data_IF_456244421062
#
_entry.id   IF_456244421062
#
_cell.length_a   1.000
_cell.length_b   1.000
_cell.length_c   1.000
_cell.angle_alpha   90.00
_cell.angle_beta   90.00
_cell.angle_gamma   90.00
#
_symmetry.space_group_name_H-M   'P 1'
#
loop_
_entity.id
_entity.type
_entity.pdbx_description
1 polymer ?
#
# COMPACT_ATOMS: atom_id res chain seq x y z
N UNK A 1 4.38 -4.12 0.23
CA UNK A 1 5.42 -5.32 1.29
C UNK A 1 5.31 -6.40 0.19
N UNK A 2 4.36 -6.97 0.53
CA UNK A 2 4.41 -8.49 -0.83
C UNK A 2 4.85 -8.40 -1.70
N UNK A 3 4.63 -7.24 -3.08
CA UNK A 3 4.96 -6.63 -3.77
C UNK A 3 6.60 -7.00 -3.94
N UNK A 4 6.97 -6.07 -3.29
CA UNK A 4 8.45 -6.05 -2.69
C UNK A 4 9.04 -7.34 -2.94
N UNK A 5 8.58 -8.18 -1.57
CA UNK A 5 9.12 -9.43 -1.68
C UNK A 5 8.84 -10.65 -2.67
N UNK A 6 7.28 -10.04 -3.80
CA UNK A 6 7.28 -11.14 -4.50
C UNK A 6 8.36 -10.65 -6.05
N UNK A 7 8.90 -9.56 -6.29
CA UNK A 7 9.91 -9.26 -7.30
C UNK A 7 11.31 -9.43 -6.83
N UNK A 8 11.51 -9.62 -6.06
CA UNK A 8 12.87 -9.62 -5.09
C UNK A 8 13.23 -11.70 -5.48
N UNK A 9 12.23 -12.08 -5.05
CA UNK A 9 12.21 -13.72 -5.04
C UNK A 9 12.49 -14.30 -6.66
N UNK A 10 12.22 -13.04 -7.72
CA UNK A 10 12.32 -13.78 -9.00
C UNK A 10 13.44 -13.07 -9.20
N UNK A 11 14.45 -12.38 -8.34
CA UNK A 11 15.97 -12.22 -8.28
C UNK A 11 17.23 -12.91 -7.91
N UNK A 12 18.36 -13.00 -8.14
CA UNK A 12 19.10 -13.56 -7.58
C UNK A 12 19.80 -13.11 -6.21
N UNK A 13 19.67 -13.44 -5.13
CA UNK A 13 20.36 -12.76 -3.71
C UNK A 13 20.92 -11.55 -3.75
N UNK A 14 22.17 -11.82 -4.60
CA UNK A 14 23.17 -10.71 -4.51
C UNK A 14 22.75 -9.42 -5.04
N UNK A 15 21.98 -9.49 -6.24
CA UNK A 15 21.02 -8.01 -6.53
C UNK A 15 19.86 -7.46 -5.75
N UNK A 16 18.64 -8.45 -5.12
CA UNK A 16 17.95 -8.20 -3.84
C UNK A 16 18.40 -7.06 -3.75
N UNK A 17 19.42 -6.68 -2.89
CA UNK A 17 19.55 -5.03 -2.28
C UNK A 17 19.50 -4.24 -2.98
N UNK A 18 20.52 -4.22 -4.23
CA UNK A 18 20.03 -2.93 -5.09
C UNK A 18 18.67 -2.81 -5.76
N UNK A 19 18.19 -4.05 -5.85
CA UNK A 19 17.10 -4.42 -6.41
C UNK A 19 15.75 -3.73 -5.46
N UNK A 20 16.28 -3.63 -4.06
CA UNK A 20 15.23 -3.26 -2.91
C UNK A 20 15.32 -1.80 -2.99
N UNK A 21 16.49 -0.81 -3.22
CA UNK A 21 16.32 0.09 -3.17
C UNK A 21 15.72 0.95 -4.37
N UNK A 22 16.60 0.15 -5.75
CA UNK A 22 15.71 0.77 -6.74
C UNK A 22 13.76 0.11 -6.65
N UNK A 23 13.39 -0.48 -6.46
CA UNK A 23 12.04 -0.55 -5.82
C UNK A 23 11.59 0.62 -5.42
N UNK A 24 12.18 0.92 -3.77
CA UNK A 24 12.05 1.88 -2.87
C UNK A 24 11.92 3.04 -3.44
N UNK A 25 12.77 3.69 -4.16
CA UNK A 25 12.70 5.06 -5.32
C UNK A 25 11.51 5.14 -6.03
N UNK A 26 10.62 4.17 -7.00
CA UNK A 26 9.12 4.32 -7.04
C UNK A 26 8.60 4.44 -6.59
N UNK A 27 8.29 3.90 -4.60
CA UNK A 27 7.09 4.75 -4.13
C UNK A 27 7.15 5.23 -2.53
N UNK A 28 9.01 5.99 -2.86
CA UNK A 28 9.13 6.98 -1.75
C UNK A 28 9.14 8.65 -2.49
N UNK A 29 8.86 8.43 -4.04
CA UNK A 29 9.29 9.35 -5.07
C UNK A 29 7.69 10.60 -4.38
N UNK A 30 8.06 11.52 -4.76
CA UNK A 30 7.37 13.16 -4.74
C UNK A 30 6.17 13.16 -5.11
N UNK A 31 6.76 12.57 -6.89
CA UNK A 31 5.41 12.53 -7.40
C UNK A 31 5.44 11.57 -8.36
N UNK A 32 3.64 11.19 -8.72
CA UNK A 32 3.76 10.04 -10.00
C UNK A 32 4.70 10.05 -10.71
N UNK A 33 5.42 11.22 -11.53
CA UNK A 33 5.92 11.46 -12.50
C UNK A 33 7.41 10.82 -12.70
N UNK A 34 8.14 11.06 -11.04
CA UNK A 34 9.20 10.54 -10.38
C UNK A 34 8.88 9.29 -10.35
N UNK A 35 7.88 8.54 -9.74
CA UNK A 35 8.19 7.50 -9.72
C UNK A 35 7.49 6.46 -10.89
N UNK A 36 7.39 6.91 -11.85
CA UNK A 36 7.01 6.71 -13.30
C UNK A 36 8.70 6.31 -13.71
N UNK A 37 9.37 7.35 -13.79
CA UNK A 37 10.31 7.27 -14.22
C UNK A 37 11.31 6.08 -13.40
N UNK A 38 11.31 6.12 -12.14
CA UNK A 38 11.99 5.29 -11.27
C UNK A 38 11.51 3.84 -12.08
N UNK A 39 10.39 3.83 -11.89
CA UNK A 39 9.46 2.60 -12.75
C UNK A 39 10.55 2.16 -13.67
N UNK A 40 10.46 2.92 -14.75
CA UNK A 40 11.35 2.67 -15.99
C UNK A 40 12.72 2.58 -15.81
N UNK A 41 13.04 3.25 -15.22
CA UNK A 41 14.61 3.03 -14.92
C UNK A 41 14.68 1.27 -14.36
N UNK A 42 13.72 0.94 -13.32
CA UNK A 42 14.26 -0.04 -13.34
C UNK A 42 13.73 -1.35 -14.12
N UNK A 43 12.66 -1.18 -15.20
CA UNK A 43 12.28 -2.02 -16.16
C UNK A 43 13.74 -2.09 -17.30
N UNK A 44 14.37 -0.73 -17.52
CA UNK A 44 15.65 -0.75 -18.00
C UNK A 44 16.77 -1.59 -17.77
N UNK A 45 16.65 -1.60 -16.50
CA UNK A 45 18.18 -2.11 -15.36
C UNK A 45 18.09 -3.70 -15.71
N UNK A 46 16.78 -4.45 -15.45
CA UNK A 46 16.67 -5.32 -14.83
C UNK A 46 15.54 -6.23 -16.16
N UNK A 47 15.12 -6.03 -16.99
CA UNK A 47 14.27 -6.45 -18.08
C UNK A 47 14.42 -7.45 -19.10
N UNK A 48 15.81 -7.08 -19.74
CA UNK A 48 16.61 -7.90 -20.26
C UNK A 48 16.76 -9.20 -20.15
N UNK A 49 17.40 -9.36 -18.54
CA UNK A 49 18.11 -10.82 -17.66
C UNK A 49 16.87 -11.30 -16.82
N UNK A 50 16.22 -10.23 -16.08
CA UNK A 50 15.00 -10.85 -15.51
C UNK A 50 13.48 -10.35 -15.73
N UNK A 51 13.00 -10.64 -16.69
CA UNK A 51 11.68 -10.81 -17.40
C UNK A 51 10.45 -10.84 -16.50
N UNK A 52 10.77 -12.16 -15.77
CA UNK A 52 9.75 -12.54 -14.83
C UNK A 52 9.23 -11.61 -13.47
N UNK A 53 10.68 -10.68 -13.57
CA UNK A 53 10.49 -9.73 -12.44
C UNK A 53 9.79 -8.62 -12.33
N UNK A 54 9.90 -8.00 -13.76
CA UNK A 54 9.86 -7.08 -14.46
C UNK A 54 8.19 -7.38 -14.69
N UNK A 55 7.71 -8.25 -14.97
CA UNK A 55 6.45 -8.64 -15.56
C UNK A 55 5.66 -8.47 -13.97
N UNK A 56 6.21 -9.32 -12.97
CA UNK A 56 5.35 -9.15 -11.84
C UNK A 56 5.26 -7.61 -11.13
N UNK A 57 5.88 -6.55 -11.46
CA UNK A 57 6.30 -5.62 -11.22
C UNK A 57 4.70 -4.70 -11.74
N UNK A 58 5.13 -5.01 -13.31
CA UNK A 58 4.09 -4.06 -14.30
C UNK A 58 3.00 -4.83 -14.26
N UNK A 59 2.35 -5.89 -13.71
CA UNK A 59 0.96 -6.22 -13.67
C UNK A 59 0.04 -5.31 -12.37
N UNK A 60 1.20 -4.55 -11.74
CA UNK A 60 0.00 -3.79 -10.81
C UNK A 60 0.60 -2.29 -11.40
N UNK A 61 1.02 -2.22 -11.81
CA UNK A 61 2.25 -0.66 -11.93
C UNK A 61 0.44 0.38 -11.73
N UNK A 62 -0.75 0.52 -12.34
CA UNK A 62 -1.57 1.51 -12.54
C UNK A 62 -1.86 1.24 -10.51
N UNK A 63 -1.84 0.08 -10.07
CA UNK A 63 -2.41 0.05 -8.94
C UNK A 63 -1.46 0.25 -7.31
N UNK A 64 0.00 0.25 -7.97
CA UNK A 64 1.13 0.45 -7.11
C UNK A 64 0.84 2.20 -6.83
N UNK A 65 0.41 2.63 -8.03
CA UNK A 65 0.88 4.77 -8.15
C UNK A 65 -0.69 4.76 -7.62
N UNK A 66 -1.86 4.38 -7.66
CA UNK A 66 -2.87 4.34 -7.05
C UNK A 66 -2.92 5.72 -6.25
N UNK A 67 -1.87 5.53 -5.02
CA UNK A 67 -2.22 6.42 -3.53
C UNK A 67 -1.62 7.71 -3.90
N UNK A 68 -1.28 8.27 -5.40
CA UNK A 68 -0.85 9.77 -5.71
C UNK A 68 -2.66 10.29 -5.86
N UNK A 69 -3.55 9.44 -6.37
CA UNK A 69 -4.76 10.01 -6.27
C UNK A 69 -5.95 10.21 -4.77
N UNK A 70 -4.77 10.11 -3.85
CA UNK A 70 -5.21 10.62 -2.22
C UNK A 70 -4.68 11.58 -1.60
N UNK A 71 -4.67 12.05 -0.69
CA UNK A 71 -4.22 13.06 0.60
C UNK A 71 -2.69 12.56 0.65
N UNK A 72 -1.86 13.90 0.99
CA UNK A 72 -0.06 13.28 0.38
C UNK A 72 -0.44 12.49 2.63
N UNK A 73 -0.59 13.25 3.49
CA UNK A 73 -0.85 12.89 4.46
C UNK A 73 -1.52 11.16 4.39
N UNK A 74 -2.42 11.02 3.57
CA UNK A 74 -3.07 9.39 3.56
C UNK A 74 -1.30 8.21 3.35
N UNK A 75 -0.64 8.70 1.89
CA UNK A 75 0.09 8.09 1.53
C UNK A 75 0.92 6.81 2.35
N UNK A 76 1.44 7.38 3.37
CA UNK A 76 1.99 6.28 4.69
C UNK A 76 1.26 5.15 5.10
N UNK A 77 -0.06 5.45 5.27
CA UNK A 77 -1.12 4.37 5.32
C UNK A 77 -1.95 3.63 3.88
N UNK A 78 -1.70 4.00 2.80
CA UNK A 78 -1.70 3.42 1.39
C UNK A 78 -0.51 2.49 0.63
N UNK A 79 0.80 2.75 0.97
CA UNK A 79 1.74 2.51 0.36
C UNK A 79 1.99 1.15 1.51
N UNK A 80 1.18 0.78 2.44
CA UNK A 80 1.52 -0.70 3.48
C UNK A 80 0.45 -1.16 4.32
N UNK A 81 0.36 -2.48 4.06
CA UNK A 81 -0.63 -2.92 4.18
C UNK A 81 -0.03 -3.39 5.96
N UNK A 82 0.75 -2.61 6.74
CA UNK A 82 1.14 -3.16 7.80
C UNK A 82 0.34 -2.75 9.03
N UNK A 83 -0.79 -1.80 8.58
CA UNK A 83 -1.93 -1.98 9.87
C UNK A 83 -2.97 -3.07 9.53
N UNK A 84 -3.24 -3.42 8.44
CA UNK A 84 -4.44 -4.84 8.98
C UNK A 84 -3.12 -5.77 9.31
N UNK A 85 -2.09 -6.23 8.68
CA UNK A 85 -1.35 -6.93 8.82
C UNK A 85 -0.86 -6.90 10.21
N UNK A 86 -0.48 -5.86 11.18
CA UNK A 86 -0.52 -5.68 12.61
C UNK A 86 -1.86 -6.75 13.66
N UNK A 87 -2.69 -6.18 13.08
CA UNK A 87 -4.26 -6.91 13.41
C UNK A 87 -3.83 -8.04 13.33
N UNK A 88 -4.19 -8.70 12.42
CA UNK A 88 -4.03 -9.93 12.03
C UNK A 88 -3.02 -11.09 13.05
N UNK A 89 -1.64 -10.26 12.95
CA UNK A 89 -0.44 -10.63 13.87
C UNK A 89 -0.99 -11.05 15.27
N UNK A 90 -1.78 -10.32 15.77
CA UNK A 90 -2.36 -10.08 17.33
C UNK A 90 -3.17 -11.87 17.41
N UNK A 91 -4.10 -11.42 16.35
CA UNK A 91 -5.45 -12.72 16.35
C UNK A 91 -4.10 -14.01 15.84
N UNK A 92 -3.19 -14.12 15.07
CA UNK A 92 -2.81 -14.91 15.19
C UNK A 92 -1.99 -16.12 15.68
N UNK A 93 -1.27 -15.07 16.70
CA UNK A 93 -0.56 -15.27 17.42
C UNK A 93 -1.14 -15.92 18.87
N UNK A 94 -2.60 -15.28 19.08
CA UNK A 94 -3.04 -15.49 20.01
C UNK A 94 -3.84 -17.34 19.68
N UNK A 95 -4.89 -17.46 18.48
CA UNK A 95 -4.72 -18.52 18.32
C UNK A 95 -4.05 -19.58 17.92
N UNK A 96 -2.89 -19.72 17.62
CA UNK A 96 -1.27 -20.81 17.64
C UNK A 96 -1.60 -20.78 18.97
N UNK A 97 -0.81 -19.86 20.57
CA UNK A 97 -1.03 -20.55 21.82
C UNK A 97 -2.27 -20.93 21.97
N UNK A 98 -3.42 -20.96 21.82
CA UNK A 98 -4.56 -21.44 21.66
C UNK A 98 -4.86 -22.99 21.28
N UNK A 99 -3.34 -23.47 20.66
CA UNK A 99 -3.40 -24.54 19.64
C UNK A 99 -5.08 -25.05 19.05
N UNK A 100 -5.64 -23.68 18.51
CA UNK A 100 -7.21 -23.61 18.05
C UNK A 100 -8.11 -23.57 18.49
N UNK A 101 -9.55 -23.51 18.00
CA UNK A 101 -10.19 -23.15 18.45
C UNK A 101 -11.64 -24.15 18.64
N UNK A 102 -12.12 -24.66 19.92
CA UNK A 102 -13.21 -25.71 19.61
C UNK A 102 -14.29 -26.12 18.45
N UNK A 103 -14.61 -24.97 18.33
CA UNK A 103 -15.44 -24.62 16.75
C UNK A 103 -15.60 -23.56 16.46
N UNK A 104 -16.22 -23.07 15.20
CA UNK A 104 -16.11 -22.02 14.29
C UNK A 104 -16.25 -21.02 15.49
N UNK A 105 -17.84 -21.24 15.57
CA UNK A 105 -18.51 -20.13 16.56
C UNK A 105 -17.53 -19.31 17.56
N UNK A 106 -16.47 -20.58 18.50
CA UNK A 106 -15.68 -19.73 19.57
C UNK A 106 -14.56 -19.09 18.74
N UNK A 107 -14.28 -19.33 17.40
CA UNK A 107 -13.46 -19.34 16.60
C UNK A 107 -13.46 -17.58 16.34
N UNK A 108 -14.84 -17.13 15.99
CA UNK A 108 -15.33 -16.25 15.47
C UNK A 108 -15.89 -15.20 16.82
N UNK A 109 -16.18 -15.58 17.66
CA UNK A 109 -16.28 -15.11 19.16
C UNK A 109 -14.89 -14.75 19.53
N UNK A 110 -13.99 -15.24 19.43
CA UNK A 110 -12.48 -14.93 19.98
C UNK A 110 -11.68 -13.78 19.00
N UNK A 111 -11.91 -14.11 17.92
CA UNK A 111 -11.85 -12.94 16.71
C UNK A 111 -12.17 -11.53 16.66
N UNK A 112 -13.16 -11.53 17.40
CA UNK A 112 -14.03 -10.37 17.20
C UNK A 112 -14.16 -9.99 18.69
N UNK A 113 -13.70 -10.38 20.01
CA UNK A 113 -12.66 -9.96 21.13
C UNK A 113 -11.38 -9.43 20.86
N UNK A 114 -10.75 -9.89 20.36
CA UNK A 114 -9.62 -9.83 20.02
C UNK A 114 -9.48 -8.56 18.45
N UNK A 115 -10.07 -8.65 18.34
CA UNK A 115 -10.13 -7.22 17.25
C UNK A 115 -10.53 -6.00 18.29
N UNK A 116 -11.66 -5.99 19.02
CA UNK A 116 -12.15 -4.90 20.27
C UNK A 116 -11.08 -4.69 20.84
N UNK A 117 -10.24 -5.63 21.48
CA UNK A 117 -9.22 -4.97 22.13
C UNK A 117 -8.24 -4.11 21.60
N UNK A 118 -8.36 -4.85 20.25
CA UNK A 118 -6.70 -4.48 19.52
C UNK A 118 -7.68 -2.71 19.29
N UNK A 119 -8.51 -2.73 18.83
CA UNK A 119 -9.43 -1.10 18.62
C UNK A 119 -8.90 -0.12 19.47
N UNK A 120 -9.10 -0.36 20.90
CA UNK A 120 -9.07 0.62 21.91
C UNK A 120 -7.54 1.20 21.87
N UNK A 121 -6.45 0.28 21.25
CA UNK A 121 -5.28 0.81 21.15
C UNK A 121 -4.80 1.39 19.56
N UNK A 122 -5.88 1.80 18.66
CA UNK A 122 -5.56 2.01 17.27
C UNK A 122 -5.44 3.80 17.43
N UNK A 123 -4.08 3.85 16.62
CA UNK A 123 -4.19 5.51 16.69
C UNK A 123 -5.24 6.43 15.53
N UNK A 124 -5.17 7.39 15.77
CA UNK A 124 -5.72 8.06 14.15
C UNK A 124 -5.28 8.06 13.26
N UNK A 125 -5.98 7.92 12.13
CA UNK A 125 -5.44 7.67 10.61
C UNK A 125 -4.98 9.39 10.39
N UNK A 126 -3.24 9.60 10.60
CA UNK A 126 -2.95 10.25 9.66
C UNK A 126 -3.50 11.06 8.53
N UNK A 127 -4.03 12.61 8.83
CA UNK A 127 -5.16 13.26 7.52
C UNK A 127 -6.49 13.10 7.84
N UNK A 128 -6.70 12.37 8.64
CA UNK A 128 -8.13 12.26 9.09
C UNK A 128 -9.37 13.16 8.47
N UNK A 129 -8.97 14.63 8.66
CA UNK A 129 -9.35 15.35 8.27
C UNK A 129 -9.58 15.79 7.05
N UNK A 130 -9.14 14.73 6.16
CA UNK A 130 -9.11 14.93 4.49
C UNK A 130 -10.33 13.63 4.46
N UNK A 131 -10.48 13.03 5.29
CA UNK A 131 -11.45 11.78 4.81
C UNK A 131 -12.88 11.95 4.48
N UNK A 132 -13.44 13.33 4.82
CA UNK A 132 -14.58 13.51 4.28
C UNK A 132 -14.39 14.17 2.54
N UNK A 133 -13.61 15.03 2.88
CA UNK A 133 -13.17 15.01 0.86
C UNK A 133 -12.85 13.75 0.16
N UNK A 134 -12.31 12.86 0.43
CA UNK A 134 -12.13 11.36 -0.32
C UNK A 134 -13.70 11.07 -0.07
N UNK A 135 -14.22 10.59 0.74
CA UNK A 135 -15.83 10.11 0.77
C UNK A 135 -16.28 10.89 -0.05
N UNK A 136 -16.20 12.39 -0.16
CA UNK A 136 -16.88 13.11 -1.22
C UNK A 136 -16.50 12.82 -2.40
N UNK A 137 -15.39 12.23 -2.88
CA UNK A 137 -14.89 11.83 -4.46
C UNK A 137 -13.96 13.09 -4.98
N UNK A 138 -13.86 14.13 -4.01
CA UNK A 138 -12.68 14.75 -3.89
C UNK A 138 -11.64 14.41 -4.91
N UNK A 139 -11.20 15.14 -6.00
CA UNK A 139 -9.83 14.41 -6.75
C UNK A 139 -8.34 15.02 -6.32
N UNK A 140 -7.50 14.30 -5.74
CA UNK A 140 -6.24 14.66 -5.41
C UNK A 140 -5.05 14.33 -6.91
N UNK A 141 -4.25 15.31 -6.82
CA UNK A 141 -3.28 15.02 -7.78
C UNK A 141 -2.18 15.28 -7.20
N UNK A 142 -1.20 14.23 -6.99
CA UNK A 142 0.62 14.29 -6.13
C UNK A 142 0.08 14.55 -4.98
N UNK A 143 -0.95 13.88 -4.75
CA UNK A 143 -1.57 14.17 -2.92
C UNK A 143 -1.96 15.85 -2.49
N UNK A 144 -1.90 16.55 -3.55
CA UNK A 144 -2.76 17.81 -3.70
C UNK A 144 -4.16 17.98 -4.07
N UNK A 145 -5.24 18.51 -3.81
CA UNK A 145 -6.02 18.74 -3.12
C UNK A 145 -6.10 19.65 -5.06
N UNK A 146 -7.13 18.79 -6.41
CA UNK A 146 -7.42 19.64 -7.39
C UNK A 146 -8.60 20.56 -7.17
N UNK A 147 -8.55 21.60 -6.99
CA UNK A 147 -9.75 23.07 -7.01
C UNK A 147 -9.76 23.60 -8.48
N UNK A 148 -11.61 23.38 -8.98
CA UNK A 148 -12.25 23.06 -10.12
C UNK A 148 -12.01 24.49 -10.00
N UNK A 149 -11.61 25.47 -10.73
CA UNK A 149 -12.06 26.89 -11.00
C UNK A 149 -13.11 26.57 -11.30
N UNK A 150 -13.85 27.82 -11.20
CA UNK A 150 -15.51 28.24 -11.75
C UNK A 150 -15.53 28.15 -13.70
N UNK A 151 -14.73 28.65 -13.67
CA UNK A 151 -14.69 28.27 -15.18
C UNK A 151 -14.60 27.49 -15.91
N UNK A 152 -14.16 26.34 -15.34
CA UNK A 152 -14.62 24.92 -15.93
C UNK A 152 -15.92 24.30 -15.57
N UNK A 153 -16.27 24.50 -14.70
CA UNK A 153 -17.92 24.12 -14.52
C UNK A 153 -19.41 24.86 -15.26
N UNK A 154 -18.93 25.79 -16.03
CA UNK A 154 -19.94 26.53 -16.77
C UNK A 154 -19.79 26.15 -18.40
N UNK A 155 -18.73 24.80 -18.58
CA UNK A 155 -18.48 24.73 -19.98
C UNK A 155 -19.04 23.08 -19.95
N UNK A 156 -19.37 22.35 -19.24
CA UNK A 156 -19.84 21.03 -18.96
C UNK A 156 -21.23 21.10 -18.67
#
# INVERSE_FOLDING_TARGET
>A
MHKTANVLNRLPKSLQAKAKRALQDIWMAQTRTDAEAALDAFIETYGIKYEKAVECLMKDRETLLAFYDFPAEHWKHLRTTNPIESTFATVRHRTIRSRGCLSNKTALAMIFKLAQAAEKSWHRLRGYNQLPKVILGVKFNDGIEVVRTQAQAAAA
#
